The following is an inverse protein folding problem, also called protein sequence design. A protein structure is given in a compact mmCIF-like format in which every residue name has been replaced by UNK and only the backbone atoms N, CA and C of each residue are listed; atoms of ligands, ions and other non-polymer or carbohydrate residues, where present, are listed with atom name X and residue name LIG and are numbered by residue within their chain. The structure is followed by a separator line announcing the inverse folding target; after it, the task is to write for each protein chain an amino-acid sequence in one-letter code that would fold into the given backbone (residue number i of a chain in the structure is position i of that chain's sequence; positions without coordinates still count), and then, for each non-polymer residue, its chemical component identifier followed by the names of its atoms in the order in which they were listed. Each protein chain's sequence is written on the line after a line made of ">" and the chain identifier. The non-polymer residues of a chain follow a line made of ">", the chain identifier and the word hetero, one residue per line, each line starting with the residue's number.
data_IF_794545309000
#
_entry.id   IF_794545309000
#
_cell.length_a   1.000
_cell.length_b   1.000
_cell.length_c   1.000
_cell.angle_alpha   90.00
_cell.angle_beta   90.00
_cell.angle_gamma   90.00
#
_symmetry.space_group_name_H-M   'P 1'
#
loop_
_entity.id
_entity.type
_entity.pdbx_description
1 polymer ?
#
# COMPACT_ATOMS: atom_id res chain seq x y z
N UNK A 1 32.83 -51.99 -15.65
CA UNK A 1 32.27 -50.95 -16.15
C UNK A 1 30.94 -50.52 -14.96
N UNK A 2 31.07 -50.30 -13.20
CA UNK A 2 30.05 -50.21 -12.78
C UNK A 2 30.16 -48.95 -12.45
N UNK A 3 29.04 -48.17 -13.27
CA UNK A 3 28.43 -46.62 -12.52
C UNK A 3 27.69 -46.75 -11.18
N UNK A 4 28.31 -46.21 -10.19
CA UNK A 4 28.15 -45.88 -8.88
C UNK A 4 27.19 -44.45 -8.77
N UNK A 5 25.94 -44.53 -8.43
CA UNK A 5 25.18 -43.08 -8.48
C UNK A 5 25.15 -42.59 -7.08
N UNK A 6 25.90 -41.56 -6.73
CA UNK A 6 25.32 -40.91 -5.44
C UNK A 6 23.86 -40.75 -4.31
N UNK A 7 23.73 -41.34 -3.50
CA UNK A 7 22.70 -41.04 -2.92
C UNK A 7 22.81 -39.43 -2.56
N UNK A 8 21.00 -38.94 -3.20
CA UNK A 8 20.69 -37.93 -2.99
C UNK A 8 19.93 -37.82 -1.17
N UNK A 9 20.05 -37.09 -0.19
CA UNK A 9 19.23 -36.86 0.80
C UNK A 9 17.64 -36.18 0.23
N UNK A 10 16.55 -36.62 0.77
CA UNK A 10 15.57 -36.40 0.56
C UNK A 10 15.13 -35.53 2.35
N UNK A 11 15.06 -34.10 2.13
CA UNK A 11 14.59 -33.55 3.46
C UNK A 11 13.37 -32.84 3.08
N UNK A 12 12.14 -33.65 3.93
CA UNK A 12 10.42 -32.73 3.53
C UNK A 12 10.55 -31.84 4.84
N UNK A 13 10.08 -30.84 4.62
CA UNK A 13 9.17 -29.69 5.42
C UNK A 13 9.06 -28.15 4.74
N UNK A 14 8.09 -28.19 4.50
CA UNK A 14 7.38 -26.59 3.91
C UNK A 14 6.13 -26.37 3.38
N UNK A 15 4.89 -26.97 4.37
CA UNK A 15 3.66 -26.79 3.91
C UNK A 15 3.39 -25.74 3.87
N UNK A 16 2.98 -24.59 3.00
CA UNK A 16 2.29 -23.60 2.69
C UNK A 16 0.94 -24.03 2.65
N UNK A 17 0.26 -23.77 3.90
CA UNK A 17 -1.08 -23.92 3.93
C UNK A 17 -2.09 -22.78 2.91
N UNK A 18 -3.51 -23.45 2.57
CA UNK A 18 -4.03 -22.12 1.47
C UNK A 18 -4.74 -21.68 2.40
N UNK A 19 -4.61 -20.24 2.19
CA UNK A 19 -5.72 -19.07 2.35
C UNK A 19 -6.94 -19.31 2.78
N UNK A 20 -7.91 -19.54 3.71
CA UNK A 20 -9.02 -19.71 3.39
C UNK A 20 -9.95 -18.83 2.34
N UNK A 21 -11.15 -19.29 2.08
CA UNK A 21 -11.88 -18.30 1.41
C UNK A 21 -12.38 -17.07 2.38
N UNK A 22 -13.04 -16.11 1.76
CA UNK A 22 -13.37 -14.77 2.23
C UNK A 22 -14.86 -15.66 1.73
N UNK A 23 -15.58 -15.08 3.14
CA UNK A 23 -17.14 -15.38 2.80
C UNK A 23 -17.93 -14.41 1.62
N UNK A 24 -19.56 -14.94 2.18
CA UNK A 24 -20.13 -14.78 0.68
C UNK A 24 -20.37 -12.93 0.92
N UNK A 25 -20.53 -12.08 0.09
CA UNK A 25 -20.64 -11.13 -0.03
C UNK A 25 -22.41 -10.82 -0.55
N UNK A 26 -23.18 -10.30 1.06
CA UNK A 26 -24.60 -9.91 0.38
C UNK A 26 -24.69 -8.86 0.05
N UNK A 27 -25.26 -8.19 -0.72
CA UNK A 27 -25.81 -6.72 -1.17
C UNK A 27 -26.68 -6.34 -0.79
N UNK A 28 -27.13 -6.12 0.60
CA UNK A 28 -28.49 -5.49 0.86
C UNK A 28 -28.07 -3.74 1.25
N UNK A 29 -29.11 -2.91 0.76
CA UNK A 29 -29.38 -1.94 0.91
C UNK A 29 -29.09 -0.64 0.83
N UNK A 30 -29.06 0.49 0.43
CA UNK A 30 -28.57 1.77 0.11
C UNK A 30 -28.43 2.42 1.20
N UNK A 31 -27.41 2.91 1.60
CA UNK A 31 -27.17 4.21 2.31
C UNK A 31 -25.73 4.37 2.44
N UNK A 32 -24.85 4.72 2.03
CA UNK A 32 -23.71 5.11 1.68
C UNK A 32 -23.38 6.62 0.80
N UNK A 33 -24.30 7.27 0.76
CA UNK A 33 -24.07 8.69 -0.13
C UNK A 33 -23.26 9.62 0.66
N UNK A 34 -22.08 9.38 1.60
CA UNK A 34 -20.97 9.60 2.50
C UNK A 34 -19.36 9.36 2.68
N UNK A 35 -19.25 8.77 1.30
CA UNK A 35 -17.90 8.76 0.93
C UNK A 35 -16.97 9.69 0.95
N UNK A 36 -16.22 10.38 2.43
CA UNK A 36 -15.87 11.90 2.42
C UNK A 36 -14.34 11.28 1.42
N UNK A 37 -14.19 12.56 0.62
CA UNK A 37 -13.03 12.20 -0.93
C UNK A 37 -11.95 12.06 -0.05
N UNK A 38 -11.51 11.38 0.78
CA UNK A 38 -10.43 11.31 1.53
C UNK A 38 -9.48 9.84 0.94
N UNK A 39 -8.59 9.88 0.30
CA UNK A 39 -7.77 8.96 -0.08
C UNK A 39 -6.49 9.12 0.99
N UNK A 40 -5.88 7.85 1.01
CA UNK A 40 -4.34 7.78 1.68
C UNK A 40 -3.40 6.86 1.08
N UNK A 41 -2.58 7.77 1.48
CA UNK A 41 -1.17 6.56 0.34
C UNK A 41 -0.42 6.47 1.66
N UNK A 42 0.18 5.04 2.22
CA UNK A 42 0.19 4.78 2.88
C UNK A 42 2.17 4.04 2.40
N UNK A 43 3.47 4.63 2.95
CA UNK A 43 4.73 3.66 2.84
C UNK A 43 5.56 3.72 3.60
N UNK A 44 6.55 2.68 3.59
CA UNK A 44 7.85 2.60 4.21
C UNK A 44 8.72 3.44 4.13
N UNK A 45 9.32 4.31 4.83
CA UNK A 45 10.92 4.53 4.86
C UNK A 45 11.98 3.91 4.90
N UNK A 46 13.05 3.70 4.54
CA UNK A 46 14.18 2.95 4.70
C UNK A 46 15.27 2.34 5.80
N UNK A 47 14.02 3.41 6.80
CA UNK A 47 14.43 2.75 8.60
C UNK A 47 13.12 1.64 8.97
N UNK A 48 12.22 1.40 8.19
CA UNK A 48 10.77 0.85 8.72
C UNK A 48 9.79 1.39 9.24
N UNK A 49 9.67 2.73 9.34
CA UNK A 49 8.74 3.39 9.81
C UNK A 49 7.37 3.90 8.95
N UNK A 50 6.76 3.59 9.46
CA UNK A 50 5.31 3.55 8.15
C UNK A 50 5.08 5.54 8.04
N UNK A 51 4.59 5.86 6.58
CA UNK A 51 4.38 6.96 6.50
C UNK A 51 3.06 7.22 5.91
N UNK A 52 2.19 8.21 6.20
CA UNK A 52 0.86 8.36 5.52
C UNK A 52 0.41 9.61 5.48
N UNK A 53 0.32 9.60 4.16
CA UNK A 53 -0.37 11.13 3.17
C UNK A 53 -1.85 11.01 2.93
N UNK A 54 -2.49 11.81 3.78
CA UNK A 54 -3.97 12.07 3.40
C UNK A 54 -4.11 13.15 2.43
N UNK A 55 -4.99 12.82 1.47
CA UNK A 55 -5.50 13.40 0.24
C UNK A 55 -6.66 14.02 0.06
N UNK A 56 -7.19 15.25 0.93
CA UNK A 56 -8.43 15.14 0.74
C UNK A 56 -8.91 16.39 0.03
N UNK A 57 -10.39 15.87 -0.18
CA UNK A 57 -11.18 17.23 -1.33
C UNK A 57 -11.40 18.11 -0.78
N UNK A 58 -11.35 19.37 -1.09
CA UNK A 58 -11.97 20.49 -0.61
C UNK A 58 -12.21 21.99 -1.52
N UNK A 59 -13.68 20.97 -2.16
CA UNK A 59 -13.79 22.19 -3.49
C UNK A 59 -13.40 21.75 -4.75
N UNK A 60 -13.17 22.10 -5.43
CA UNK A 60 -11.90 22.01 -7.24
C UNK A 60 -10.61 21.93 -6.49
N UNK A 61 -10.28 22.05 -5.17
CA UNK A 61 -8.51 21.61 -4.90
C UNK A 61 -8.62 20.76 -3.93
N UNK A 62 -7.65 19.64 -4.25
CA UNK A 62 -7.23 18.50 -3.49
C UNK A 62 -6.37 19.07 -2.12
N UNK A 63 -6.62 18.86 -1.01
CA UNK A 63 -5.16 19.43 0.03
C UNK A 63 -4.91 17.60 0.33
N UNK A 64 -3.51 17.72 0.30
CA UNK A 64 -2.33 16.82 1.10
C UNK A 64 -1.76 16.78 1.97
N UNK A 65 -2.04 15.89 2.72
CA UNK A 65 -1.40 16.51 4.41
C UNK A 65 -0.41 15.08 4.90
N UNK A 66 0.69 14.84 4.96
CA UNK A 66 0.98 14.28 5.32
C UNK A 66 0.87 14.16 7.31
N UNK A 67 0.43 12.73 7.79
CA UNK A 67 -0.01 12.72 9.16
C UNK A 67 1.35 12.47 9.96
N UNK A 68 2.81 11.81 9.00
CA UNK A 68 3.75 11.53 10.29
C UNK A 68 4.41 12.60 10.99
N UNK A 69 4.97 13.74 9.33
CA UNK A 69 5.24 14.95 9.87
C UNK A 69 4.83 16.26 9.85
N UNK A 70 3.15 16.82 9.82
CA UNK A 70 2.61 17.50 9.47
C UNK A 70 2.17 18.44 8.21
N UNK A 71 2.98 18.02 7.36
CA UNK A 71 3.29 18.73 6.25
C UNK A 71 1.84 18.68 5.44
N UNK A 72 1.78 20.13 4.40
CA UNK A 72 0.55 19.95 4.03
C UNK A 72 0.21 21.14 2.73
N UNK A 73 -0.14 20.76 1.48
CA UNK A 73 -0.15 21.22 0.43
C UNK A 73 -1.39 21.17 -0.25
N UNK A 74 -2.06 22.19 -1.29
CA UNK A 74 -3.40 22.47 -2.29
C UNK A 74 -2.80 21.30 -3.01
N UNK A 75 -2.81 20.80 -4.24
CA UNK A 75 -3.22 20.61 -5.59
C UNK A 75 -4.16 20.63 -6.07
N UNK A 76 -4.06 20.94 -7.57
CA UNK A 76 -5.60 20.93 -8.44
C UNK A 76 -5.03 19.88 -9.37
N UNK A 77 -4.06 19.63 -9.76
CA UNK A 77 -3.53 18.33 -10.52
C UNK A 77 -2.70 17.23 -9.46
N UNK A 78 -2.85 16.13 -9.69
CA UNK A 78 -2.19 15.39 -9.50
C UNK A 78 -1.80 14.84 -8.50
N UNK A 79 -2.91 15.09 -7.34
CA UNK A 79 -2.43 15.08 -6.01
C UNK A 79 -1.75 13.78 -5.28
N UNK A 80 -1.93 12.56 -6.21
CA UNK A 80 -1.02 11.37 -5.81
C UNK A 80 0.20 11.34 -6.13
N UNK A 81 0.10 12.50 -7.33
CA UNK A 81 2.00 12.21 -7.46
C UNK A 81 2.66 13.26 -6.48
N UNK A 82 2.02 14.35 -6.14
CA UNK A 82 2.82 15.06 -4.94
C UNK A 82 2.66 14.57 -3.83
N UNK A 83 2.07 13.91 -3.20
CA UNK A 83 1.78 12.62 -2.04
C UNK A 83 2.94 11.73 -2.13
N UNK A 84 3.08 11.42 -3.29
CA UNK A 84 4.47 10.08 -3.40
C UNK A 84 5.76 10.98 -4.00
N UNK A 85 5.99 12.09 -4.32
CA UNK A 85 7.32 13.20 -4.25
C UNK A 85 7.43 13.40 -2.93
N UNK A 86 6.74 13.92 -2.07
CA UNK A 86 6.87 14.29 -0.56
C UNK A 86 7.19 12.93 -0.30
N UNK A 87 6.83 11.82 -0.19
CA UNK A 87 7.27 10.46 0.72
C UNK A 87 8.57 10.06 0.31
N UNK A 88 8.78 10.53 -1.07
CA UNK A 88 10.19 10.06 -2.01
C UNK A 88 10.98 10.86 -1.12
N UNK A 89 11.03 12.41 -1.56
CA UNK A 89 12.40 13.49 -1.44
C UNK A 89 12.34 13.11 0.57
N UNK A 90 11.15 13.41 1.36
CA UNK A 90 11.27 13.97 2.28
C UNK A 90 10.92 12.61 3.37
N UNK A 91 11.13 11.59 2.93
CA UNK A 91 10.80 10.56 3.62
C UNK A 91 12.00 9.35 3.26
N UNK A 92 12.26 9.44 2.03
CA UNK A 92 12.98 8.27 1.75
C UNK A 92 11.85 7.10 1.54
N UNK A 93 10.74 7.79 1.37
CA UNK A 93 9.59 6.54 1.76
C UNK A 93 9.66 5.77 0.00
N UNK A 94 9.30 4.65 -0.39
CA UNK A 94 9.34 4.24 -1.24
C UNK A 94 8.19 4.41 -1.77
N UNK A 95 7.82 5.07 -3.52
CA UNK A 95 6.50 5.17 -3.56
C UNK A 95 6.26 4.03 -5.03
N UNK A 96 5.86 3.26 -4.21
CA UNK A 96 5.68 2.16 -5.81
C UNK A 96 4.40 2.86 -6.43
N UNK A 97 4.72 2.99 -7.95
CA UNK A 97 3.49 3.66 -8.49
C UNK A 97 2.52 2.80 -9.19
N UNK A 98 2.96 1.45 -9.22
CA UNK A 98 2.08 0.35 -9.45
C UNK A 98 1.25 -0.01 -7.77
N UNK A 99 0.01 0.04 -7.58
CA UNK A 99 -0.82 -0.47 -6.59
C UNK A 99 -0.19 -1.89 -6.42
N UNK A 100 -0.74 -2.86 -5.44
CA UNK A 100 -0.64 -4.08 -4.96
C UNK A 100 -1.26 -4.67 -6.44
#
# INVERSE_FOLDING_TARGET
>A
MTRVLPDTPHGPHGRHGPHGPHGPTDPTAGDVMQRIDTSKVTRWDQHGREHTVRVRRSGVQRTISCDTCGWRRGAQFLPWLKAGEHLAEVHQATVDPAGP
#
